data_IF_808348536127
#
_entry.id   IF_808348536127
#
_cell.length_a   1.000
_cell.length_b   1.000
_cell.length_c   1.000
_cell.angle_alpha   90.00
_cell.angle_beta   90.00
_cell.angle_gamma   90.00
#
_symmetry.space_group_name_H-M   'P 1'
#
loop_
_entity.id
_entity.type
_entity.pdbx_description
1 polymer ?
#
# COMPACT_ATOMS: atom_id res chain seq x y z
N UNK A 1 -27.51 -12.56 -53.51
CA UNK A 1 -28.94 -12.63 -52.78
C UNK A 1 -29.29 -10.90 -52.12
N UNK A 2 -29.78 -10.07 -53.02
CA UNK A 2 -31.04 -9.20 -52.76
C UNK A 2 -31.93 -9.44 -51.42
N UNK A 3 -31.83 -8.58 -50.14
CA UNK A 3 -33.34 -8.07 -49.73
C UNK A 3 -32.69 -6.64 -48.77
N UNK A 4 -33.43 -5.30 -49.46
CA UNK A 4 -33.47 -4.18 -49.27
C UNK A 4 -34.56 -4.01 -47.72
N UNK A 5 -34.64 -3.44 -46.91
CA UNK A 5 -34.95 -1.96 -47.21
C UNK A 5 -35.14 -1.05 -45.70
N UNK A 6 -34.31 0.62 -45.87
CA UNK A 6 -34.61 1.62 -44.94
C UNK A 6 -35.18 1.90 -43.24
N UNK A 7 -34.73 2.74 -42.53
CA UNK A 7 -35.07 4.02 -42.81
C UNK A 7 -35.83 5.00 -42.02
N UNK A 8 -35.79 5.72 -41.01
CA UNK A 8 -36.81 7.80 -41.25
C UNK A 8 -36.10 7.93 -40.26
N UNK A 9 -35.41 8.98 -39.65
CA UNK A 9 -35.23 10.44 -38.67
C UNK A 9 -36.93 10.17 -37.77
N UNK A 10 -36.68 10.97 -36.31
CA UNK A 10 -37.25 11.74 -36.29
C UNK A 10 -36.54 12.29 -35.06
N UNK A 11 -36.32 14.03 -35.04
CA UNK A 11 -36.85 14.99 -33.81
C UNK A 11 -37.90 16.60 -34.50
N UNK A 12 -38.41 16.71 -33.62
CA UNK A 12 -37.75 17.94 -32.73
C UNK A 12 -38.21 18.40 -31.73
N UNK A 13 -37.77 19.78 -30.73
CA UNK A 13 -38.06 21.03 -30.01
C UNK A 13 -38.86 21.27 -28.63
N UNK A 14 -38.35 22.06 -28.34
CA UNK A 14 -38.79 22.94 -27.60
C UNK A 14 -40.20 23.76 -27.27
N UNK A 15 -40.46 24.04 -26.09
CA UNK A 15 -39.82 25.78 -25.50
C UNK A 15 -39.39 25.61 -24.05
N UNK A 16 -39.27 26.47 -23.36
CA UNK A 16 -38.28 28.13 -23.26
C UNK A 16 -40.27 28.80 -22.02
N UNK A 17 -39.71 29.71 -21.59
CA UNK A 17 -39.88 30.64 -20.76
C UNK A 17 -39.13 31.25 -19.63
N UNK A 18 -38.83 32.76 -19.64
CA UNK A 18 -39.17 34.19 -19.32
C UNK A 18 -40.18 34.22 -18.13
N UNK A 19 -39.73 35.68 -17.41
CA UNK A 19 -39.35 36.80 -18.02
C UNK A 19 -39.28 37.45 -16.24
N UNK A 20 -38.78 38.58 -16.69
CA UNK A 20 -38.36 39.63 -15.23
C UNK A 20 -39.46 40.06 -14.70
N UNK A 21 -39.27 40.33 -13.26
CA UNK A 21 -39.49 41.88 -13.16
C UNK A 21 -39.03 42.79 -12.18
N UNK A 22 -39.11 44.34 -12.02
CA UNK A 22 -38.38 45.31 -11.75
C UNK A 22 -38.94 45.84 -10.43
N UNK A 23 -38.10 46.60 -9.82
CA UNK A 23 -38.17 47.75 -8.90
C UNK A 23 -39.21 48.00 -8.34
N UNK A 24 -38.92 48.45 -6.85
CA UNK A 24 -39.75 49.92 -6.17
C UNK A 24 -38.50 50.09 -5.20
N UNK A 25 -37.99 51.55 -5.29
CA UNK A 25 -37.05 52.55 -4.51
C UNK A 25 -38.31 52.74 -3.29
N UNK A 26 -37.63 53.22 -1.83
CA UNK A 26 -38.33 54.39 -1.42
C UNK A 26 -37.03 54.31 -0.24
N UNK A 27 -36.77 55.99 0.56
CA UNK A 27 -36.84 56.63 1.25
C UNK A 27 -35.75 56.56 2.42
N UNK A 28 -34.70 57.92 2.22
CA UNK A 28 -34.54 58.57 2.91
C UNK A 28 -34.11 58.06 4.97
N UNK A 29 -33.25 58.92 5.09
CA UNK A 29 -32.50 59.73 6.04
C UNK A 29 -33.19 60.66 7.42
N UNK A 30 -32.21 60.90 7.78
CA UNK A 30 -30.74 60.85 8.32
C UNK A 30 -30.72 60.89 9.86
N UNK A 31 -29.44 60.98 10.59
CA UNK A 31 -28.65 61.75 11.45
C UNK A 31 -26.88 61.21 11.76
N UNK A 32 -26.39 63.01 11.80
CA UNK A 32 -25.17 62.77 11.77
C UNK A 32 -24.65 62.74 13.05
N UNK A 33 -23.49 62.44 14.20
CA UNK A 33 -22.65 63.18 14.42
C UNK A 33 -20.77 62.17 14.26
N UNK A 34 -20.17 62.69 13.85
CA UNK A 34 -18.66 62.18 13.52
C UNK A 34 -17.95 62.02 14.72
N UNK A 35 -16.60 61.02 15.00
CA UNK A 35 -15.05 61.05 15.21
C UNK A 35 -14.95 59.65 15.22
N UNK A 36 -13.41 59.62 15.60
CA UNK A 36 -11.95 60.26 15.17
C UNK A 36 -11.55 59.37 14.49
N UNK A 37 -10.10 60.05 13.70
CA UNK A 37 -9.44 59.65 12.68
C UNK A 37 -8.37 58.45 13.49
N UNK A 38 -8.32 57.29 13.10
CA UNK A 38 -7.33 56.29 14.08
C UNK A 38 -7.12 55.46 12.82
N UNK A 39 -5.60 54.68 13.31
CA UNK A 39 -4.43 54.45 12.46
C UNK A 39 -5.01 53.20 11.66
N UNK A 40 -4.48 52.66 10.46
CA UNK A 40 -4.17 51.82 9.37
C UNK A 40 -3.86 50.15 10.28
N UNK A 41 -4.74 49.90 11.15
CA UNK A 41 -4.59 48.12 11.46
C UNK A 41 -3.85 47.74 10.66
N UNK A 42 -2.63 46.99 11.60
CA UNK A 42 -2.08 45.99 11.89
C UNK A 42 -3.21 44.58 11.76
N UNK A 43 -3.37 43.77 10.14
CA UNK A 43 -3.92 42.99 10.05
C UNK A 43 -2.66 41.90 10.92
N UNK A 44 -3.04 41.56 12.04
CA UNK A 44 -1.93 39.88 12.27
C UNK A 44 -2.86 38.53 11.45
N UNK A 45 -2.05 38.65 10.16
CA UNK A 45 -2.37 36.92 9.55
C UNK A 45 -1.58 36.24 10.69
N UNK A 46 -1.93 35.58 11.52
CA UNK A 46 -1.30 34.53 12.11
C UNK A 46 -1.85 33.73 11.60
N UNK A 47 -1.09 32.82 10.71
CA UNK A 47 -1.13 31.84 9.86
C UNK A 47 -2.07 30.68 10.73
N UNK A 48 -3.25 30.28 10.11
CA UNK A 48 -4.11 29.43 10.78
C UNK A 48 -3.04 28.19 11.50
N UNK A 49 -2.77 27.69 11.94
CA UNK A 49 -1.79 26.32 13.09
C UNK A 49 -2.76 25.39 12.34
N UNK A 50 -2.43 24.48 11.28
CA UNK A 50 -3.33 23.57 10.47
C UNK A 50 -3.52 22.73 11.65
N UNK A 51 -4.93 22.53 11.52
CA UNK A 51 -5.94 22.10 13.00
C UNK A 51 -5.71 20.40 12.50
N UNK A 52 -5.08 19.70 13.32
CA UNK A 52 -5.38 18.27 13.28
C UNK A 52 -5.01 17.78 11.71
N UNK A 53 -4.14 17.08 11.60
CA UNK A 53 -4.08 16.33 10.22
C UNK A 53 -4.38 14.90 10.83
N UNK A 54 -5.88 14.83 10.01
CA UNK A 54 -5.77 13.35 11.05
C UNK A 54 -5.02 11.95 10.75
N UNK A 55 -5.19 10.89 11.01
CA UNK A 55 -4.52 9.41 10.63
C UNK A 55 -4.22 9.85 9.38
N UNK A 56 -3.23 9.76 8.74
CA UNK A 56 -2.01 9.52 7.27
C UNK A 56 -3.27 8.61 6.45
N UNK A 57 -4.05 8.96 5.82
CA UNK A 57 -4.54 8.16 5.13
C UNK A 57 -4.43 7.70 3.82
N UNK A 58 -3.08 7.71 3.57
CA UNK A 58 -2.32 7.38 2.53
C UNK A 58 -2.93 5.89 2.44
N UNK A 59 -2.66 5.18 0.79
CA UNK A 59 -2.90 3.51 1.23
C UNK A 59 -1.98 3.09 1.53
N UNK A 60 -2.02 1.43 1.76
CA UNK A 60 -0.89 0.77 2.10
C UNK A 60 0.07 0.75 0.72
N UNK A 61 1.28 0.55 0.89
CA UNK A 61 1.93 0.26 -1.06
C UNK A 61 2.67 -1.12 -0.88
N UNK A 62 2.66 -1.82 -1.71
CA UNK A 62 3.48 -2.84 -1.64
C UNK A 62 4.57 -3.05 -2.93
N UNK A 63 5.63 -3.58 -2.68
CA UNK A 63 6.59 -4.14 -3.53
C UNK A 63 6.78 -5.38 -4.04
N UNK A 64 6.62 -6.15 -5.01
CA UNK A 64 7.15 -7.45 -5.31
C UNK A 64 8.15 -7.42 -5.77
N UNK A 65 8.77 -8.22 -5.60
CA UNK A 65 10.23 -8.77 -6.20
C UNK A 65 10.60 -10.14 -6.73
N UNK A 66 10.66 -11.08 -7.66
CA UNK A 66 10.98 -11.95 -8.09
C UNK A 66 12.65 -12.00 -8.40
N UNK A 67 13.05 -12.56 -7.18
CA UNK A 67 14.44 -12.99 -7.47
C UNK A 67 14.90 -14.39 -8.13
N UNK A 68 15.16 -14.39 -9.92
CA UNK A 68 15.85 -15.85 -9.98
C UNK A 68 16.36 -15.54 -11.55
N UNK A 69 17.80 -15.64 -11.36
CA UNK A 69 18.67 -15.97 -12.43
C UNK A 69 17.84 -16.82 -13.79
N UNK A 70 16.59 -17.33 -13.86
CA UNK A 70 16.26 -18.18 -15.06
C UNK A 70 15.27 -17.49 -15.66
N UNK A 71 14.18 -16.78 -14.85
CA UNK A 71 13.08 -15.50 -14.84
C UNK A 71 13.74 -14.63 -15.62
N UNK A 72 14.58 -13.51 -15.06
CA UNK A 72 15.56 -12.92 -15.33
C UNK A 72 16.14 -12.96 -16.61
N UNK A 73 16.52 -14.16 -17.24
CA UNK A 73 17.39 -14.38 -18.91
C UNK A 73 16.02 -15.13 -19.29
N UNK A 74 14.57 -14.79 -19.04
CA UNK A 74 13.27 -15.49 -20.07
C UNK A 74 13.00 -16.84 -20.53
N UNK A 75 14.15 -17.71 -19.76
CA UNK A 75 13.90 -19.26 -20.46
C UNK A 75 12.44 -19.78 -19.44
N UNK A 76 12.14 -19.35 -18.18
CA UNK A 76 10.75 -19.33 -18.22
C UNK A 76 10.12 -18.38 -17.28
N UNK A 77 8.84 -18.26 -17.49
CA UNK A 77 7.98 -17.31 -17.32
C UNK A 77 7.88 -17.42 -15.72
N UNK A 78 8.03 -16.40 -14.79
CA UNK A 78 7.37 -16.08 -13.46
C UNK A 78 6.23 -16.44 -13.03
N UNK A 79 5.87 -17.15 -12.34
CA UNK A 79 4.74 -17.43 -11.59
C UNK A 79 4.23 -17.16 -10.58
N UNK A 80 5.37 -17.38 -9.41
CA UNK A 80 5.63 -16.56 -8.16
C UNK A 80 5.10 -15.33 -7.87
N UNK A 81 5.61 -14.18 -8.74
CA UNK A 81 5.48 -12.80 -8.14
C UNK A 81 4.12 -12.97 -8.48
N UNK A 82 3.20 -13.02 -9.81
CA UNK A 82 2.16 -12.63 -9.56
C UNK A 82 1.21 -13.33 -8.80
N UNK A 83 1.35 -14.28 -7.73
CA UNK A 83 0.37 -14.71 -6.67
C UNK A 83 1.03 -14.15 -5.89
N UNK A 84 2.51 -13.52 -5.35
CA UNK A 84 2.21 -12.47 -5.01
C UNK A 84 1.38 -11.46 -4.55
N UNK A 85 1.90 -10.88 -5.84
CA UNK A 85 1.00 -9.27 -6.24
C UNK A 85 -0.63 -9.71 -5.85
N UNK A 86 -1.35 -10.77 -6.45
CA UNK A 86 -2.44 -10.84 -6.30
C UNK A 86 -3.22 -11.07 -5.05
N UNK A 87 -2.03 -11.57 -4.14
CA UNK A 87 -2.40 -11.84 -2.42
C UNK A 87 -2.47 -10.68 -1.76
N UNK A 88 -1.45 -9.66 -2.23
CA UNK A 88 -1.05 -8.49 -1.59
C UNK A 88 -2.58 -7.46 -1.82
N UNK A 89 -2.46 -7.26 -3.30
CA UNK A 89 -3.86 -6.84 -3.88
C UNK A 89 -4.90 -7.19 -2.76
N UNK A 90 -5.76 -8.45 -2.35
CA UNK A 90 -6.38 -9.38 -2.28
C UNK A 90 -6.48 -8.44 -0.28
N UNK A 91 -5.06 -8.43 0.10
CA UNK A 91 -5.08 -7.76 1.32
C UNK A 91 -5.34 -6.40 1.63
N UNK A 92 -5.57 -5.76 0.75
CA UNK A 92 -5.23 -3.80 0.53
C UNK A 92 -4.60 -3.38 0.22
N UNK A 93 -3.62 -3.55 -0.01
CA UNK A 93 -2.30 -2.88 -1.01
C UNK A 93 -2.51 -2.61 -2.60
N UNK A 94 -2.40 -1.04 -2.61
CA UNK A 94 -1.50 -1.02 -3.66
C UNK A 94 -0.34 -1.66 -4.16
N UNK A 95 -0.42 -2.05 -5.23
CA UNK A 95 0.80 -3.44 -5.42
C UNK A 95 1.87 -2.83 -6.79
N UNK A 96 2.87 -2.61 -6.54
CA UNK A 96 3.81 -2.71 -7.92
C UNK A 96 4.85 -4.07 -7.86
N UNK A 97 4.70 -4.27 -9.36
CA UNK A 97 5.25 -5.46 -9.66
C UNK A 97 4.85 -6.70 -10.02
N UNK A 98 5.06 -7.60 -10.14
CA UNK A 98 6.31 -7.93 -9.79
C UNK A 98 7.67 -7.66 -10.75
N UNK A 99 8.46 -7.22 -10.12
CA UNK A 99 9.82 -6.74 -10.96
C UNK A 99 10.66 -8.08 -10.49
N UNK A 100 10.92 -8.40 -11.92
CA UNK A 100 11.92 -9.84 -12.05
C UNK A 100 13.19 -9.54 -12.21
N UNK A 101 14.25 -9.58 -11.17
CA UNK A 101 16.01 -9.88 -11.24
C UNK A 101 16.02 -10.93 -11.09
N UNK A 102 17.86 -11.08 -11.66
CA UNK A 102 18.60 -11.80 -10.94
C UNK A 102 18.73 -11.93 -9.63
N UNK A 103 19.20 -13.19 -8.42
CA UNK A 103 20.00 -13.33 -7.57
C UNK A 103 21.25 -12.78 -7.22
N UNK A 104 20.99 -12.52 -6.30
CA UNK A 104 22.61 -11.55 -5.22
C UNK A 104 22.43 -10.21 -5.33
N UNK A 105 22.99 -9.53 -5.83
CA UNK A 105 23.28 -7.49 -5.89
C UNK A 105 21.80 -6.81 -6.14
N UNK A 106 21.64 -7.59 -7.44
CA UNK A 106 20.15 -6.44 -8.06
C UNK A 106 18.79 -6.72 -6.90
N UNK A 107 19.05 -8.13 -6.55
CA UNK A 107 18.02 -8.21 -5.00
C UNK A 107 17.74 -7.33 -4.31
N UNK A 108 19.19 -7.21 -3.81
CA UNK A 108 20.02 -5.57 -2.72
C UNK A 108 18.89 -4.60 -2.99
N UNK A 109 19.86 -4.36 -4.46
CA UNK A 109 19.57 -2.73 -5.01
C UNK A 109 18.02 -2.21 -5.26
N UNK A 110 16.92 -3.70 -5.57
CA UNK A 110 15.51 -3.49 -5.24
C UNK A 110 15.04 -3.14 -4.42
N UNK A 111 15.46 -3.57 -3.22
CA UNK A 111 15.25 -3.36 -2.03
C UNK A 111 15.87 -2.20 -1.29
N UNK A 112 16.55 -1.78 -1.49
CA UNK A 112 17.08 -0.50 -1.49
C UNK A 112 16.17 0.59 -2.07
N UNK A 113 15.59 0.51 -2.88
CA UNK A 113 15.12 1.44 -4.04
C UNK A 113 13.07 1.44 -3.34
N UNK A 114 13.21 0.40 -2.83
CA UNK A 114 11.61 0.41 -2.16
C UNK A 114 11.49 0.91 -1.01
N UNK A 115 12.91 0.91 -0.45
CA UNK A 115 12.78 1.74 0.97
C UNK A 115 12.76 3.33 0.72
N UNK A 116 13.90 3.38 -0.11
CA UNK A 116 13.59 4.62 -0.59
C UNK A 116 12.21 5.62 -0.90
N UNK A 117 11.68 4.42 -1.89
CA UNK A 117 10.50 5.00 -2.26
C UNK A 117 8.94 5.04 -1.25
N UNK A 118 9.44 4.14 0.24
CA UNK A 118 8.80 4.35 1.09
C UNK A 118 7.03 3.34 1.02
N UNK A 119 7.88 2.24 0.61
CA UNK A 119 6.50 0.89 0.46
C UNK A 119 6.49 0.63 1.90
N UNK A 120 5.71 0.28 2.42
CA UNK A 120 4.86 0.08 3.56
C UNK A 120 5.61 -1.32 3.24
N UNK A 121 5.64 -2.62 2.30
CA UNK A 121 5.87 -3.48 2.33
C UNK A 121 6.72 -4.35 1.13
N UNK A 122 7.73 -4.61 1.35
CA UNK A 122 8.29 -5.58 0.40
C UNK A 122 8.60 -6.78 0.47
N UNK A 123 7.74 -7.23 -0.60
CA UNK A 123 7.62 -9.33 -0.59
C UNK A 123 8.73 -9.81 -1.80
N UNK A 124 9.41 -10.34 -1.69
CA UNK A 124 10.47 -11.17 -1.97
C UNK A 124 10.13 -12.83 -2.78
N UNK A 125 10.29 -13.29 -3.93
CA UNK A 125 9.95 -14.57 -3.81
C UNK A 125 11.12 -15.28 -4.76
N UNK A 126 11.62 -15.92 -4.63
CA UNK A 126 12.92 -16.97 -4.93
C UNK A 126 14.44 -16.61 -3.80
N UNK A 127 15.10 -17.45 -4.58
CA UNK A 127 16.37 -17.27 -4.27
C UNK A 127 17.19 -16.97 -2.68
N UNK A 128 15.83 -18.07 -1.83
CA UNK A 128 16.02 -18.54 -0.74
C UNK A 128 16.22 -20.27 0.03
N UNK A 129 16.84 -20.99 -1.00
CA UNK A 129 16.86 -22.39 -0.88
C UNK A 129 18.73 -22.31 -0.17
N UNK A 130 19.33 -23.31 -0.49
CA UNK A 130 20.91 -23.41 -0.21
C UNK A 130 21.44 -23.75 -1.25
N UNK A 131 20.98 -23.75 -2.39
CA UNK A 131 21.93 -23.76 -3.33
C UNK A 131 23.07 -22.11 -3.29
N UNK A 132 23.61 -22.19 -3.77
CA UNK A 132 24.79 -21.28 -3.86
C UNK A 132 24.41 -19.64 -4.33
N UNK A 133 23.85 -20.23 -5.79
CA UNK A 133 23.39 -18.52 -6.05
C UNK A 133 22.09 -18.20 -4.84
N UNK A 134 21.64 -19.05 -4.05
CA UNK A 134 20.59 -18.25 -3.26
C UNK A 134 20.71 -17.46 -2.56
N UNK A 135 20.78 -16.00 -2.92
CA UNK A 135 21.04 -15.10 -1.99
C UNK A 135 20.28 -13.99 -1.52
N UNK A 136 18.76 -13.68 -1.58
CA UNK A 136 17.68 -13.17 -1.40
C UNK A 136 17.96 -12.96 0.12
N UNK A 137 18.44 -13.94 1.28
CA UNK A 137 18.38 -13.57 2.84
C UNK A 137 19.42 -13.13 3.14
N UNK A 138 20.65 -13.02 2.24
CA UNK A 138 22.28 -12.65 2.40
C UNK A 138 21.82 -11.09 1.68
N UNK A 139 21.19 -10.59 0.64
CA UNK A 139 21.08 -9.05 0.45
C UNK A 139 20.04 -8.36 1.30
N UNK A 140 18.96 -9.67 1.34
CA UNK A 140 17.85 -8.98 2.81
C UNK A 140 18.42 -8.28 4.14
N UNK A 141 19.30 -9.25 4.99
CA UNK A 141 20.41 -8.72 5.61
C UNK A 141 21.00 -7.34 5.61
N UNK A 142 21.41 -7.36 4.47
CA UNK A 142 22.26 -6.07 4.34
C UNK A 142 21.37 -5.00 4.16
N UNK A 143 19.70 -4.82 4.17
CA UNK A 143 18.96 -3.87 4.04
C UNK A 143 18.06 -3.54 5.11
N UNK A 144 17.75 -4.39 6.04
CA UNK A 144 17.27 -4.57 7.12
C UNK A 144 17.59 -3.86 8.28
N UNK A 145 17.34 -3.19 9.29
CA UNK A 145 17.47 -2.48 10.70
C UNK A 145 17.59 -3.52 11.18
N UNK A 146 16.67 -4.15 11.59
CA UNK A 146 16.35 -5.24 12.38
C UNK A 146 15.58 -6.64 12.09
N UNK A 147 15.85 -7.34 12.23
CA UNK A 147 15.28 -9.16 12.10
C UNK A 147 13.84 -9.23 12.65
N UNK A 148 12.88 -9.50 12.03
CA UNK A 148 11.34 -10.57 12.36
C UNK A 148 11.60 -11.67 12.42
N UNK A 149 12.16 -12.73 13.82
CA UNK A 149 12.38 -14.34 13.13
C UNK A 149 11.45 -14.92 13.09
N UNK A 150 10.29 -14.29 14.07
CA UNK A 150 8.82 -15.13 14.08
C UNK A 150 7.90 -15.06 12.56
N UNK A 151 8.12 -14.00 11.73
CA UNK A 151 7.53 -14.61 10.27
C UNK A 151 8.11 -15.43 9.60
N UNK A 152 9.71 -15.77 8.80
CA UNK A 152 9.86 -16.76 8.72
C UNK A 152 10.08 -17.93 9.24
N UNK A 153 9.78 -18.08 10.54
CA UNK A 153 9.06 -19.24 11.42
C UNK A 153 8.00 -19.79 11.08
N UNK A 154 6.90 -18.91 11.24
CA UNK A 154 5.66 -19.13 11.05
C UNK A 154 5.52 -19.85 9.82
N UNK A 155 6.47 -19.35 8.18
CA UNK A 155 6.17 -19.30 6.98
C UNK A 155 6.59 -20.61 6.77
N UNK A 156 8.03 -21.11 7.48
CA UNK A 156 8.75 -22.54 7.54
C UNK A 156 7.05 -23.23 8.02
N UNK A 157 6.27 -22.95 9.13
CA UNK A 157 5.67 -23.86 10.27
C UNK A 157 4.82 -24.48 9.22
N UNK A 158 4.02 -23.29 8.48
CA UNK A 158 3.10 -23.59 7.52
C UNK A 158 3.41 -24.81 6.75
N UNK A 159 4.34 -24.81 6.03
CA UNK A 159 4.74 -25.46 4.85
C UNK A 159 5.35 -26.80 5.06
N UNK A 160 5.55 -26.82 6.55
CA UNK A 160 6.29 -28.39 6.73
C UNK A 160 5.48 -29.62 7.04
N UNK A 161 4.16 -28.99 7.01
CA UNK A 161 3.05 -30.54 7.22
C UNK A 161 3.02 -30.87 5.25
N UNK A 162 2.91 -30.59 4.79
CA UNK A 162 2.86 -30.62 2.94
C UNK A 162 4.37 -31.03 2.70
N UNK A 163 5.64 -30.54 2.79
CA UNK A 163 6.64 -30.25 1.87
C UNK A 163 7.64 -30.16 3.15
N UNK A 164 8.16 -31.28 3.96
CA UNK A 164 9.15 -31.27 5.02
C UNK A 164 10.79 -30.38 4.51
N UNK A 165 11.10 -30.53 3.27
CA UNK A 165 12.20 -29.49 3.02
C UNK A 165 11.50 -28.29 2.83
N UNK A 166 10.62 -27.41 3.22
CA UNK A 166 10.26 -26.20 3.19
C UNK A 166 11.04 -25.40 4.97
N UNK A 167 11.16 -26.51 5.83
CA UNK A 167 12.09 -26.25 7.17
C UNK A 167 13.82 -25.36 6.13
N UNK A 168 14.07 -26.01 5.02
CA UNK A 168 15.67 -25.38 4.27
C UNK A 168 15.47 -23.88 3.99
N UNK A 169 14.39 -23.58 3.67
CA UNK A 169 14.37 -21.94 3.33
C UNK A 169 14.84 -21.64 4.41
N UNK A 170 15.72 -20.79 4.13
CA UNK A 170 16.58 -19.50 4.49
C UNK A 170 15.97 -18.06 4.76
N UNK A 171 14.61 -18.47 4.51
CA UNK A 171 14.29 -16.77 4.11
C UNK A 171 14.41 -15.95 5.62
N UNK A 172 13.97 -14.52 4.85
CA UNK A 172 14.39 -13.70 6.23
C UNK A 172 13.29 -12.85 6.50
N UNK A 173 12.93 -12.23 7.56
CA UNK A 173 11.85 -10.78 7.42
C UNK A 173 12.49 -9.94 8.20
N UNK A 174 12.17 -8.72 8.29
CA UNK A 174 12.63 -7.27 9.06
C UNK A 174 12.44 -6.78 8.70
N UNK A 175 12.79 -5.01 9.04
CA UNK A 175 12.38 -3.45 8.95
C UNK A 175 13.49 -2.85 8.85
N UNK A 176 13.01 -1.98 7.28
CA UNK A 176 13.81 -1.22 7.00
C UNK A 176 13.70 0.07 6.76
N UNK A 177 14.25 0.90 7.26
CA UNK A 177 14.30 2.61 7.08
C UNK A 177 12.91 3.06 8.26
N UNK A 178 13.26 2.23 9.33
CA UNK A 178 11.94 2.33 10.05
C UNK A 178 10.35 1.95 9.88
N UNK A 179 10.03 1.84 8.43
CA UNK A 179 8.94 1.90 8.54
C UNK A 179 8.39 0.86 7.44
N UNK A 180 9.11 -0.07 6.86
CA UNK A 180 9.44 -0.65 5.66
C UNK A 180 9.87 -2.21 6.29
N UNK A 181 8.41 -2.65 6.08
CA UNK A 181 8.51 -4.57 6.44
C UNK A 181 8.90 -5.31 4.82
N UNK A 182 9.66 -5.91 5.22
CA UNK A 182 10.50 -6.74 4.22
C UNK A 182 10.63 -8.13 4.47
N UNK A 183 10.11 -9.01 3.78
CA UNK A 183 9.80 -10.25 3.96
C UNK A 183 10.14 -11.14 3.02
N UNK A 184 10.60 -12.33 2.92
CA UNK A 184 11.30 -13.19 2.11
C UNK A 184 10.54 -14.66 1.71
N UNK A 185 9.70 -14.78 0.65
CA UNK A 185 8.81 -16.29 0.12
C UNK A 185 9.97 -17.00 -0.40
N UNK A 186 9.42 -18.54 0.14
CA UNK A 186 10.19 -19.49 -0.90
C UNK A 186 9.58 -19.30 -2.79
N UNK A 187 10.48 -19.80 -3.84
CA UNK A 187 10.02 -19.24 -5.09
C UNK A 187 9.14 -20.56 -5.59
N UNK A 188 9.16 -21.71 -4.81
CA UNK A 188 7.68 -22.50 -5.43
C UNK A 188 6.51 -21.78 -4.98
N UNK A 189 5.44 -22.45 -6.19
CA UNK A 189 4.14 -21.94 -5.93
C UNK A 189 4.19 -22.49 -4.91
N UNK A 190 4.05 -23.52 -4.57
CA UNK A 190 3.25 -24.17 -2.64
C UNK A 190 4.15 -23.21 -1.78
N UNK A 191 5.06 -23.03 -1.73
CA UNK A 191 5.89 -21.87 -0.72
C UNK A 191 5.36 -20.73 -0.80
N UNK A 192 5.06 -20.08 -1.53
CA UNK A 192 4.37 -19.06 -2.30
C UNK A 192 3.13 -19.20 -1.46
N UNK A 193 2.36 -19.93 -1.98
CA UNK A 193 0.95 -19.79 -1.32
C UNK A 193 0.85 -19.97 0.62
N UNK A 194 2.01 -20.98 1.43
CA UNK A 194 1.76 -21.01 2.64
C UNK A 194 2.56 -20.19 3.49
N UNK A 195 3.42 -19.16 2.61
CA UNK A 195 3.52 -17.79 2.97
C UNK A 195 2.42 -16.48 2.36
N UNK A 196 1.81 -16.24 1.87
CA UNK A 196 0.71 -15.77 2.04
C UNK A 196 -0.65 -15.74 2.99
N UNK A 197 -0.90 -17.24 3.21
CA UNK A 197 -1.76 -17.78 3.98
C UNK A 197 -1.19 -17.34 5.39
N UNK A 198 0.45 -17.08 5.87
CA UNK A 198 0.70 -16.62 7.03
C UNK A 198 0.53 -15.20 7.07
N UNK A 199 1.23 -14.17 5.72
CA UNK A 199 0.79 -12.51 5.63
C UNK A 199 -0.39 -11.99 6.09
N UNK A 200 -1.65 -12.82 5.46
CA UNK A 200 -2.83 -12.66 5.72
C UNK A 200 -3.24 -12.29 6.75
N UNK A 201 -2.77 -13.21 8.12
CA UNK A 201 -3.09 -12.93 9.22
C UNK A 201 -2.20 -11.62 10.10
N UNK A 202 -1.36 -11.35 9.28
CA UNK A 202 -0.23 -10.75 10.33
C UNK A 202 -0.05 -9.12 9.73
N UNK A 203 0.06 -8.97 8.28
CA UNK A 203 0.67 -8.17 7.79
C UNK A 203 0.41 -6.92 7.76
N UNK A 204 -1.17 -6.81 8.10
CA UNK A 204 -1.97 -5.21 8.12
C UNK A 204 -1.37 -4.65 9.56
N UNK A 205 -1.42 -5.12 10.69
CA UNK A 205 -1.32 -5.04 11.91
C UNK A 205 0.40 -4.57 12.14
N UNK A 206 1.08 -5.51 11.33
CA UNK A 206 2.45 -4.90 11.58
C UNK A 206 2.60 -3.92 10.66
N UNK A 207 1.86 -3.58 9.50
CA UNK A 207 2.14 -2.13 8.86
C UNK A 207 1.41 -0.82 9.13
N UNK A 208 0.29 -1.33 10.76
CA UNK A 208 0.24 -0.08 11.48
C UNK A 208 0.82 0.45 12.01
N UNK A 209 1.68 -1.02 13.26
CA UNK A 209 2.54 -0.51 14.02
C UNK A 209 3.81 0.47 13.15
N UNK A 210 4.24 -0.03 12.58
CA UNK A 210 5.49 0.74 11.99
C UNK A 210 4.69 2.21 11.31
N UNK A 211 3.64 2.12 11.11
CA UNK A 211 3.43 3.43 10.82
C UNK A 211 2.86 4.31 12.10
N UNK A 212 3.51 4.26 12.80
CA UNK A 212 2.89 4.23 14.58
C UNK A 212 1.36 4.41 15.12
N UNK A 213 0.66 3.73 14.39
CA UNK A 213 -0.72 2.90 14.92
C UNK A 213 -0.29 2.66 16.29
N UNK A 214 -0.82 2.91 17.19
CA UNK A 214 -1.40 2.65 18.48
C UNK A 214 -2.68 1.73 18.43
N UNK A 215 -2.68 0.77 18.95
CA UNK A 215 -3.95 0.03 19.04
C UNK A 215 -4.39 -0.08 20.39
N UNK A 216 -5.60 0.16 20.39
CA UNK A 216 -6.58 -0.13 21.94
C UNK A 216 -5.87 -1.57 22.28
N UNK A 217 -5.49 -1.78 23.34
CA UNK A 217 -5.41 -3.27 24.28
C UNK A 217 -6.98 -4.19 24.14
N UNK A 218 -6.89 -5.00 23.25
CA UNK A 218 -8.28 -6.03 23.53
C UNK A 218 -9.03 -6.10 24.93
N UNK A 219 -9.90 -5.33 25.16
CA UNK A 219 -10.77 -5.16 26.34
C UNK A 219 -10.63 -6.69 27.17
N UNK A 220 -9.62 -6.93 28.15
CA UNK A 220 -9.84 -8.21 29.00
C UNK A 220 -11.31 -7.77 29.49
N UNK A 221 -11.90 -9.34 29.30
CA UNK A 221 -13.35 -9.47 30.18
C UNK A 221 -12.86 -9.55 31.81
N UNK A 222 -13.63 -8.84 32.48
CA UNK A 222 -13.24 -8.81 33.89
C UNK A 222 -13.65 -9.78 34.33
N UNK A 223 -12.49 -10.83 34.76
CA UNK A 223 -13.16 -12.10 35.15
C UNK A 223 -13.72 -11.68 36.73
N UNK A 224 -15.20 -12.21 36.46
CA UNK A 224 -16.08 -12.15 37.15
C UNK A 224 -15.78 -13.38 38.44
N UNK A 225 -15.31 -12.34 39.74
CA UNK A 225 -15.26 -13.70 41.16
C UNK A 225 -16.69 -13.92 41.20
N UNK A 226 -16.82 -15.14 41.57
CA UNK A 226 -17.68 -15.99 42.28
C UNK A 226 -17.00 -17.19 42.81
#
# INVERSE_FOLDING_TARGET
MNTQLRATDLAPDAPADTEADRHSEAHAHPDAVPGPVSEPGYQSQVPGEPMYAGPDVRPYRALVVTASNRASAGVYADKGGPMVAAGLTRMGFTVTGPEVVPDGDPVEAALRDGVLLAYDVIVTTGGTGISPTDRTPDATRRVVDYEIPGIPEAIRAEGRPHVPTASLSRGLAGVAGGTTLIVNLPGSTGGVRDGLAVLDRILLHAVDQLRGGDHPRAAGTPGGIN
#
